data_IF_216222889292
#
_entry.id   IF_216222889292
#
_cell.length_a   1.000
_cell.length_b   1.000
_cell.length_c   1.000
_cell.angle_alpha   90.00
_cell.angle_beta   90.00
_cell.angle_gamma   90.00
#
_symmetry.space_group_name_H-M   'P 1'
#
loop_
_entity.id
_entity.type
_entity.pdbx_description
1 polymer ?
#
# COMPACT_ATOMS: atom_id res chain seq x y z
N UNK A 1 31.25 -25.71 -21.52
CA UNK A 1 29.79 -25.49 -21.43
C UNK A 1 29.34 -26.01 -20.05
N UNK A 2 30.01 -25.53 -18.72
CA UNK A 2 29.99 -25.95 -17.14
C UNK A 2 30.01 -24.85 -16.38
N UNK A 3 29.41 -23.52 -16.43
CA UNK A 3 29.71 -23.07 -15.01
C UNK A 3 28.17 -21.52 -15.40
N UNK A 4 27.86 -21.12 -17.10
CA UNK A 4 26.92 -20.59 -17.46
C UNK A 4 25.89 -20.89 -17.62
N UNK A 5 25.59 -22.32 -17.91
CA UNK A 5 24.08 -22.82 -17.54
C UNK A 5 23.81 -23.33 -16.39
N UNK A 6 24.49 -23.55 -15.63
CA UNK A 6 24.08 -23.69 -14.22
C UNK A 6 23.68 -22.65 -13.43
N UNK A 7 24.03 -21.24 -13.30
CA UNK A 7 23.80 -19.92 -12.95
C UNK A 7 22.52 -19.69 -13.86
N UNK A 8 22.60 -19.84 -14.75
CA UNK A 8 21.30 -19.67 -15.54
C UNK A 8 19.99 -20.34 -14.87
N UNK A 9 20.44 -21.76 -14.73
CA UNK A 9 19.30 -22.78 -14.01
C UNK A 9 18.81 -21.98 -12.67
N UNK A 10 20.40 -21.39 -11.85
CA UNK A 10 19.75 -20.83 -10.48
C UNK A 10 18.47 -19.62 -10.56
N UNK A 11 19.42 -18.97 -11.34
CA UNK A 11 18.31 -17.97 -11.97
C UNK A 11 16.78 -18.27 -12.30
N UNK A 12 16.93 -19.22 -12.83
CA UNK A 12 15.51 -19.72 -13.46
C UNK A 12 14.80 -19.96 -12.39
N UNK A 13 15.37 -20.48 -11.93
CA UNK A 13 14.51 -21.78 -10.46
C UNK A 13 13.83 -21.03 -8.84
N UNK A 14 15.08 -19.71 -9.57
CA UNK A 14 14.81 -18.17 -7.74
C UNK A 14 13.81 -17.70 -9.04
N UNK A 15 13.72 -16.90 -10.23
CA UNK A 15 12.34 -16.95 -11.17
C UNK A 15 11.34 -17.70 -10.71
N UNK A 16 11.43 -19.08 -11.05
CA UNK A 16 10.29 -19.76 -10.94
C UNK A 16 9.74 -19.55 -8.96
N UNK A 17 10.57 -19.72 -7.87
CA UNK A 17 10.09 -19.54 -6.88
C UNK A 17 9.91 -18.05 -6.33
N UNK A 18 10.46 -17.41 -6.95
CA UNK A 18 9.17 -15.81 -6.47
C UNK A 18 8.00 -15.94 -7.55
N UNK A 19 7.73 -16.89 -8.68
CA UNK A 19 6.74 -16.81 -9.27
C UNK A 19 5.91 -17.20 -8.96
N UNK A 20 6.16 -18.34 -8.15
CA UNK A 20 4.74 -19.76 -7.34
C UNK A 20 4.40 -18.38 -5.62
N UNK A 21 5.83 -17.53 -5.22
CA UNK A 21 4.83 -16.83 -4.52
C UNK A 21 4.02 -15.82 -5.23
N UNK A 22 4.16 -15.12 -5.97
CA UNK A 22 3.52 -14.17 -6.64
C UNK A 22 1.95 -14.69 -7.06
N UNK A 23 2.15 -16.04 -7.39
CA UNK A 23 0.82 -17.40 -7.54
C UNK A 23 0.12 -17.35 -6.23
N UNK A 24 0.65 -17.64 -5.37
CA UNK A 24 0.52 -17.71 -3.53
C UNK A 24 -0.67 -16.39 -3.58
N UNK A 25 0.23 -14.97 -3.76
CA UNK A 25 -0.53 -13.79 -3.48
C UNK A 25 -1.81 -13.63 -4.32
N UNK A 26 -1.39 -14.42 -5.59
CA UNK A 26 -3.26 -14.24 -7.04
C UNK A 26 -3.68 -15.13 -6.31
N UNK A 27 -3.68 -15.98 -5.62
CA UNK A 27 -5.22 -16.43 -5.31
C UNK A 27 -6.04 -15.58 -4.14
N UNK A 28 -5.19 -14.91 -3.29
CA UNK A 28 -5.67 -14.17 -2.41
C UNK A 28 -6.42 -12.74 -3.35
N UNK A 29 -5.85 -11.94 -4.39
CA UNK A 29 -6.02 -11.09 -5.17
C UNK A 29 -7.47 -11.36 -6.25
N UNK A 30 -7.69 -12.94 -6.84
CA UNK A 30 -8.02 -13.09 -7.58
C UNK A 30 -9.39 -12.56 -7.52
N UNK A 31 -10.03 -12.17 -6.68
CA UNK A 31 -11.57 -11.44 -6.82
C UNK A 31 -11.61 -9.76 -6.79
N UNK A 32 -10.57 -9.19 -6.91
CA UNK A 32 -10.19 -7.85 -7.16
C UNK A 32 -9.49 -7.50 -8.54
N UNK A 33 -8.51 -8.58 -8.69
CA UNK A 33 -7.74 -7.98 -10.11
C UNK A 33 -8.84 -8.93 -11.22
N UNK A 34 -9.84 -9.69 -10.81
CA UNK A 34 -10.70 -9.99 -11.80
C UNK A 34 -11.36 -9.16 -12.05
N UNK A 35 -11.74 -8.16 -11.19
CA UNK A 35 -12.91 -6.51 -11.00
C UNK A 35 -12.09 -5.55 -11.28
N UNK A 36 -10.74 -6.12 -11.55
CA UNK A 36 -9.92 -4.66 -12.42
C UNK A 36 -10.22 -4.70 -13.45
N UNK A 37 -9.44 -6.19 -14.02
CA UNK A 37 -9.51 -6.62 -15.43
C UNK A 37 -10.91 -6.48 -16.25
N UNK A 38 -12.60 -7.05 -15.61
CA UNK A 38 -13.43 -6.72 -16.20
C UNK A 38 -13.70 -4.89 -16.36
N UNK A 39 -13.25 -3.99 -15.61
CA UNK A 39 -13.47 -2.52 -15.79
C UNK A 39 -12.35 -2.21 -17.02
N UNK A 40 -11.63 -2.76 -17.50
CA UNK A 40 -10.84 -2.24 -18.08
C UNK A 40 -9.29 -1.27 -17.24
N UNK A 41 -9.45 -1.15 -16.17
CA UNK A 41 -8.58 -0.47 -15.75
C UNK A 41 -6.67 -1.18 -15.92
N UNK A 42 -6.79 -2.28 -16.72
CA UNK A 42 -5.35 -2.87 -16.34
C UNK A 42 -5.03 -2.47 -17.92
N UNK A 43 -5.51 -1.67 -18.52
CA UNK A 43 -5.00 -1.19 -20.08
C UNK A 43 -3.68 -0.54 -20.44
N UNK A 44 -2.90 -1.06 -21.37
CA UNK A 44 -1.78 -0.36 -21.60
C UNK A 44 -1.86 -0.27 -23.26
N UNK A 45 -2.03 1.05 -23.98
CA UNK A 45 -1.93 0.97 -25.46
C UNK A 45 -2.93 -0.04 -25.76
N UNK A 46 -1.97 -0.94 -27.41
CA UNK A 46 -2.83 -2.33 -27.56
C UNK A 46 -2.71 -3.38 -26.71
N UNK A 47 -2.04 -3.69 -25.29
CA UNK A 47 -1.98 -4.60 -24.64
C UNK A 47 -3.18 -4.78 -23.82
N UNK A 48 -4.14 -5.45 -23.38
CA UNK A 48 -5.11 -5.77 -22.79
C UNK A 48 -4.48 -6.99 -21.06
N UNK A 49 -5.17 -6.79 -20.24
CA UNK A 49 -5.17 -7.84 -19.45
C UNK A 49 -6.40 -7.68 -19.19
N UNK A 50 -7.13 -8.66 -19.61
CA UNK A 50 -8.47 -9.78 -18.88
C UNK A 50 -8.14 -10.64 -18.62
N UNK A 51 -10.00 -10.93 -18.14
CA UNK A 51 -9.82 -12.27 -17.16
C UNK A 51 -9.69 -14.04 -17.90
N UNK A 52 -9.20 -13.42 -19.03
CA UNK A 52 -8.58 -14.96 -19.77
C UNK A 52 -7.57 -14.63 -19.84
N UNK A 53 -6.63 -13.75 -19.67
CA UNK A 53 -5.07 -13.45 -19.75
C UNK A 53 -4.63 -12.71 -20.61
N UNK A 54 -3.47 -12.47 -20.86
CA UNK A 54 -2.77 -10.98 -21.76
C UNK A 54 -3.52 -11.11 -23.47
N UNK A 55 -4.00 -10.60 -23.79
CA UNK A 55 -3.76 -10.24 -25.24
C UNK A 55 -3.59 -8.48 -26.06
N UNK A 56 -3.28 -8.86 -27.22
CA UNK A 56 -3.08 -7.73 -28.42
C UNK A 56 -3.65 -7.49 -28.99
N UNK A 57 -4.40 -6.34 -28.98
CA UNK A 57 -5.21 -5.96 -30.05
C UNK A 57 -5.08 -5.28 -31.67
N UNK A 58 -4.33 -5.79 -32.61
CA UNK A 58 -3.95 -5.29 -33.72
C UNK A 58 -5.43 -5.03 -34.31
N UNK A 59 -5.12 -3.53 -34.95
CA UNK A 59 -6.41 -3.06 -35.96
C UNK A 59 -6.36 -4.06 -37.05
N UNK A 60 -7.88 -4.72 -37.35
CA UNK A 60 -8.25 -5.43 -38.35
C UNK A 60 -7.84 -6.40 -38.94
N UNK A 61 -8.51 -7.42 -38.90
CA UNK A 61 -8.65 -8.43 -40.23
C UNK A 61 -9.62 -9.75 -39.87
N UNK A 62 -11.01 -9.32 -40.29
CA UNK A 62 -12.07 -10.81 -40.02
C UNK A 62 -11.45 -11.50 -40.24
N UNK A 63 -12.15 -13.14 -39.41
CA UNK A 63 -12.47 -14.56 -39.69
C UNK A 63 -13.20 -14.95 -38.57
N UNK A 64 -14.11 -15.74 -38.83
CA UNK A 64 -14.49 -16.63 -38.28
C UNK A 64 -13.85 -17.97 -37.64
N UNK A 65 -13.93 -18.54 -36.28
CA UNK A 65 -14.17 -19.82 -36.28
C UNK A 65 -14.56 -20.36 -34.59
N UNK A 66 -15.34 -20.96 -34.28
CA UNK A 66 -15.51 -21.80 -33.09
C UNK A 66 -14.82 -22.71 -33.22
N UNK A 67 -14.61 -23.69 -32.11
CA UNK A 67 -14.68 -25.30 -32.07
C UNK A 67 -14.53 -25.04 -29.96
N UNK A 68 -15.19 -26.28 -29.88
CA UNK A 68 -15.25 -26.69 -28.60
C UNK A 68 -14.27 -27.93 -28.24
N UNK A 69 -14.60 -28.38 -26.89
CA UNK A 69 -14.44 -28.99 -26.17
C UNK A 69 -12.58 -30.00 -25.61
N UNK A 70 -13.64 -30.60 -24.20
CA UNK A 70 -12.62 -31.51 -23.91
C UNK A 70 -10.72 -31.48 -23.76
N UNK A 71 -10.03 -31.67 -22.02
CA UNK A 71 -10.38 -33.27 -21.50
C UNK A 71 -9.94 -32.97 -19.64
N UNK A 72 -10.70 -33.94 -18.84
CA UNK A 72 -10.22 -33.95 -17.97
C UNK A 72 -8.75 -34.84 -17.97
N UNK A 73 -8.64 -34.20 -16.42
CA UNK A 73 -7.73 -35.49 -15.89
C UNK A 73 -7.79 -34.94 -14.37
N UNK A 74 -8.28 -36.08 -13.35
CA UNK A 74 -8.05 -36.37 -12.14
C UNK A 74 -6.66 -37.57 -11.86
N UNK A 75 -6.04 -36.79 -10.59
CA UNK A 75 -5.63 -37.98 -10.01
C UNK A 75 -5.39 -37.40 -8.70
N UNK A 76 -5.66 -38.48 -7.55
CA UNK A 76 -5.86 -38.27 -6.50
C UNK A 76 -3.92 -38.37 -6.03
N UNK A 77 -3.94 -38.51 -4.39
CA UNK A 77 -2.79 -38.98 -3.38
C UNK A 77 -1.82 -38.58 -3.54
N UNK A 78 -1.21 -38.41 -2.23
CA UNK A 78 -0.78 -39.14 -1.25
C UNK A 78 -0.26 -37.71 -0.04
N UNK A 79 -0.15 -38.68 1.67
CA UNK A 79 -0.02 -38.10 2.44
C UNK A 79 1.54 -37.66 2.61
N UNK A 80 2.19 -36.81 3.56
CA UNK A 80 3.40 -37.44 3.99
C UNK A 80 4.12 -36.12 5.09
N UNK A 81 3.59 -36.12 6.25
CA UNK A 81 3.97 -35.26 7.06
C UNK A 81 5.78 -34.87 7.63
N UNK A 82 5.85 -33.39 7.27
CA UNK A 82 7.64 -33.58 8.48
C UNK A 82 7.46 -32.39 8.42
N UNK A 83 7.54 -32.99 10.52
CA UNK A 83 7.68 -31.80 11.36
C UNK A 83 9.01 -30.90 11.22
N UNK A 84 8.29 -29.77 12.08
CA UNK A 84 9.00 -28.57 12.12
C UNK A 84 10.40 -29.31 12.81
N UNK A 85 11.52 -28.32 12.84
CA UNK A 85 12.32 -28.42 13.61
C UNK A 85 14.17 -27.73 12.99
N UNK A 86 14.54 -26.51 12.88
CA UNK A 86 15.71 -25.81 13.03
C UNK A 86 15.76 -24.46 13.31
N UNK A 87 15.25 -24.07 14.73
CA UNK A 87 16.43 -22.85 15.19
C UNK A 87 17.43 -22.13 13.76
N UNK A 88 17.02 -21.08 13.93
CA UNK A 88 17.78 -20.02 13.96
C UNK A 88 17.68 -18.46 14.54
N UNK A 89 18.33 -18.54 15.93
CA UNK A 89 18.35 -17.51 16.08
C UNK A 89 19.65 -16.75 15.72
N UNK A 90 19.44 -15.27 15.35
CA UNK A 90 20.20 -14.25 15.77
C UNK A 90 19.96 -12.59 15.03
N UNK A 91 19.83 -11.86 15.85
CA UNK A 91 19.56 -10.41 15.44
C UNK A 91 19.83 -9.67 14.66
N UNK A 92 18.71 -9.15 14.58
CA UNK A 92 18.73 -7.45 14.16
C UNK A 92 17.41 -6.96 14.49
N UNK A 93 17.79 -6.31 15.27
CA UNK A 93 17.18 -4.76 16.41
C UNK A 93 18.01 -3.91 15.65
N UNK A 94 17.02 -3.38 15.40
CA UNK A 94 16.82 -1.91 15.33
C UNK A 94 15.36 -1.16 14.29
N UNK A 95 14.21 -0.92 15.27
CA UNK A 95 13.15 0.14 14.64
C UNK A 95 12.07 -0.71 14.36
N UNK A 96 12.04 -2.37 14.91
CA UNK A 96 10.82 -2.45 15.39
C UNK A 96 10.08 -2.77 16.74
N UNK A 97 9.83 -1.68 17.20
CA UNK A 97 9.24 -1.90 18.61
C UNK A 97 8.00 -0.63 18.63
N UNK A 98 6.93 -0.63 17.68
CA UNK A 98 5.87 -0.19 17.91
C UNK A 98 4.74 -0.70 17.18
N UNK A 99 5.16 -2.15 16.42
CA UNK A 99 4.03 -2.86 16.10
C UNK A 99 3.43 -4.24 17.33
N UNK A 100 4.55 -4.34 18.36
CA UNK A 100 4.55 -5.41 18.73
C UNK A 100 3.14 -5.40 19.58
N UNK A 101 2.83 -4.19 20.70
CA UNK A 101 2.05 -4.46 21.88
C UNK A 101 0.48 -4.70 21.29
N UNK A 102 -0.05 -5.18 19.90
CA UNK A 102 -1.37 -5.05 19.70
C UNK A 102 -1.87 -6.30 19.77
N UNK A 103 -0.79 -7.39 19.96
CA UNK A 103 -1.41 -8.76 20.38
C UNK A 103 -2.74 -8.83 21.23
N UNK A 104 -2.81 -8.63 22.08
CA UNK A 104 -3.29 -9.18 23.83
C UNK A 104 -4.91 -8.68 23.95
N UNK A 105 -5.53 -8.26 22.85
CA UNK A 105 -6.97 -7.85 22.94
C UNK A 105 -8.12 -8.62 22.93
N UNK A 106 -8.12 -8.86 24.44
CA UNK A 106 -9.06 -10.31 24.69
C UNK A 106 -10.81 -9.96 23.84
N UNK A 107 -10.86 -10.94 23.04
CA UNK A 107 -11.91 -10.60 22.36
C UNK A 107 -13.44 -10.91 23.15
N UNK A 108 -14.29 -10.03 23.24
CA UNK A 108 -15.51 -10.43 24.11
C UNK A 108 -16.52 -11.17 23.18
N UNK A 109 -16.88 -12.56 23.45
CA UNK A 109 -17.61 -13.34 22.78
C UNK A 109 -19.17 -12.71 23.09
N UNK A 110 -19.97 -12.03 22.89
CA UNK A 110 -21.66 -12.56 22.65
C UNK A 110 -22.33 -11.21 21.88
N UNK A 111 -23.21 -11.76 20.81
CA UNK A 111 -24.61 -10.99 20.27
C UNK A 111 -24.41 -9.48 18.83
N UNK A 112 -25.52 -9.24 18.70
CA UNK A 112 -26.17 -9.83 17.27
C UNK A 112 -25.19 -9.19 16.09
N UNK A 113 -25.64 -9.57 14.81
CA UNK A 113 -25.26 -8.86 13.43
C UNK A 113 -25.81 -7.56 12.97
N UNK A 114 -25.35 -6.59 13.67
CA UNK A 114 -25.61 -4.89 13.16
C UNK A 114 -24.84 -3.66 13.67
N UNK A 115 -24.41 -3.34 12.95
CA UNK A 115 -23.09 -2.18 12.71
C UNK A 115 -23.16 -1.85 14.10
N UNK A 116 -21.66 -1.73 14.54
CA UNK A 116 -21.10 -0.73 15.80
C UNK A 116 -20.60 0.39 15.12
N UNK A 117 -21.19 1.02 16.45
CA UNK A 117 -20.98 2.40 16.48
C UNK A 117 -20.73 2.92 17.74
N UNK A 118 -19.78 3.47 17.66
CA UNK A 118 -18.92 3.87 18.57
C UNK A 118 -18.34 5.54 18.90
N UNK A 119 -18.89 6.14 19.88
CA UNK A 119 -18.13 7.47 20.00
C UNK A 119 -17.53 7.76 20.80
N UNK A 120 -16.27 9.02 21.28
CA UNK A 120 -15.38 9.16 21.88
C UNK A 120 -15.26 10.38 21.90
N UNK A 121 -15.10 11.03 23.08
CA UNK A 121 -14.60 12.66 23.75
C UNK A 121 -13.60 12.87 22.85
N UNK A 122 -13.36 13.75 21.41
CA UNK A 122 -12.37 14.18 20.81
C UNK A 122 -10.75 14.75 21.57
N UNK A 123 -11.35 15.10 22.54
CA UNK A 123 -10.24 16.09 23.25
C UNK A 123 -9.51 14.53 24.42
N UNK A 124 -9.90 13.60 24.61
CA UNK A 124 -9.11 12.02 25.06
C UNK A 124 -8.26 11.96 24.27
N UNK A 125 -8.48 11.73 22.74
CA UNK A 125 -8.19 10.68 21.76
C UNK A 125 -6.65 11.63 20.99
N UNK A 126 -5.57 11.24 21.31
CA UNK A 126 -4.30 12.08 20.75
C UNK A 126 -4.09 11.01 19.08
N UNK A 127 -3.93 9.57 20.15
CA UNK A 127 -3.59 9.02 18.69
C UNK A 127 -4.33 7.88 17.84
N UNK A 128 -4.40 7.53 16.79
CA UNK A 128 -5.36 6.34 16.09
C UNK A 128 -4.53 5.77 15.72
N UNK A 129 -4.80 4.03 16.23
CA UNK A 129 -3.99 2.86 15.73
C UNK A 129 -5.10 2.23 14.94
N UNK A 130 -5.03 1.63 13.84
CA UNK A 130 -5.55 0.73 13.08
C UNK A 130 -4.86 -0.61 12.46
N UNK A 131 -5.70 -1.49 12.35
CA UNK A 131 -5.22 -3.08 12.22
C UNK A 131 -6.51 -3.97 11.94
N UNK A 132 -6.36 -3.54 10.41
CA UNK A 132 -7.51 -4.21 9.75
C UNK A 132 -6.75 -5.16 8.77
N UNK A 133 -7.16 -6.73 8.51
CA UNK A 133 -7.12 -7.31 7.38
C UNK A 133 -7.56 -7.09 6.30
N UNK A 134 -9.13 -7.07 6.36
CA UNK A 134 -9.77 -6.41 5.11
C UNK A 134 -10.97 -5.36 4.97
N UNK A 135 -10.89 -4.04 4.74
CA UNK A 135 -12.21 -3.58 4.70
C UNK A 135 -11.81 -1.78 3.89
N UNK A 136 -13.39 -2.08 3.24
CA UNK A 136 -13.38 -0.28 2.83
C UNK A 136 -13.34 0.55 4.28
N UNK A 137 -12.49 1.66 3.44
CA UNK A 137 -11.60 2.74 5.02
C UNK A 137 -12.32 4.08 4.24
N UNK A 138 -12.94 5.03 5.18
CA UNK A 138 -13.53 6.16 4.83
C UNK A 138 -13.54 7.13 5.79
N UNK A 139 -12.13 8.03 5.90
CA UNK A 139 -12.23 9.26 6.77
C UNK A 139 -13.04 10.57 6.41
N UNK A 140 -14.03 10.54 7.26
CA UNK A 140 -15.18 11.65 7.04
C UNK A 140 -15.09 12.95 7.92
N UNK A 141 -15.00 14.41 7.92
CA UNK A 141 -15.78 15.39 8.88
C UNK A 141 -16.48 14.73 9.57
N UNK A 142 -16.37 15.00 11.38
CA UNK A 142 -17.81 14.73 12.28
C UNK A 142 -18.82 15.71 11.75
N UNK A 143 -19.83 15.36 12.03
CA UNK A 143 -21.04 16.49 12.14
C UNK A 143 -21.11 17.04 13.72
N UNK A 144 -20.14 16.28 14.70
CA UNK A 144 -20.30 16.77 16.46
C UNK A 144 -18.46 17.34 16.49
N UNK A 145 -18.19 18.47 16.57
CA UNK A 145 -16.99 18.77 16.68
C UNK A 145 -16.06 18.42 18.35
N UNK A 146 -17.09 18.13 19.27
CA UNK A 146 -16.53 17.38 20.14
C UNK A 146 -16.60 16.30 20.47
N UNK A 147 -17.00 15.38 19.34
CA UNK A 147 -17.15 13.63 18.81
C UNK A 147 -16.01 13.23 18.13
N UNK A 148 -15.29 12.54 18.44
CA UNK A 148 -15.00 11.11 17.34
C UNK A 148 -16.04 9.92 17.23
N UNK A 149 -16.00 9.54 15.89
CA UNK A 149 -17.14 8.30 16.21
C UNK A 149 -16.66 7.29 15.23
N UNK A 150 -16.64 6.20 15.36
CA UNK A 150 -16.15 4.81 14.09
C UNK A 150 -17.27 4.20 14.27
N UNK A 151 -17.67 3.80 12.95
CA UNK A 151 -18.91 2.86 12.23
C UNK A 151 -18.27 1.76 11.92
N UNK A 152 -18.30 0.77 12.16
CA UNK A 152 -18.55 -0.56 11.25
C UNK A 152 -19.58 -0.89 10.70
N UNK A 153 -19.96 -0.98 9.07
CA UNK A 153 -20.93 -1.56 8.30
C UNK A 153 -20.79 -2.74 7.96
N UNK A 154 -21.84 -3.45 7.56
CA UNK A 154 -21.49 -4.75 6.69
C UNK A 154 -20.21 -5.97 7.52
N UNK A 155 -20.02 -5.41 8.07
CA UNK A 155 -18.51 -6.10 8.73
C UNK A 155 -18.96 -6.98 10.17
N UNK A 156 -18.68 -8.25 10.28
CA UNK A 156 -18.87 -8.89 11.74
C UNK A 156 -18.69 -8.35 13.16
N UNK A 157 -19.15 -8.00 13.54
CA UNK A 157 -18.92 -7.53 15.27
C UNK A 157 -18.17 -8.11 15.72
N UNK A 158 -18.35 -9.36 15.89
CA UNK A 158 -17.72 -11.01 17.07
C UNK A 158 -15.73 -10.84 15.69
N UNK A 159 -15.74 -9.68 15.05
CA UNK A 159 -14.09 -9.64 14.50
C UNK A 159 -13.72 -8.43 14.94
N UNK A 160 -14.54 -7.36 15.38
CA UNK A 160 -14.47 -6.43 15.46
C UNK A 160 -14.01 -5.69 16.55
N UNK A 161 -13.26 -5.22 17.07
CA UNK A 161 -12.72 -4.09 18.68
C UNK A 161 -12.42 -2.69 18.20
N UNK A 162 -12.91 -1.86 18.56
CA UNK A 162 -12.54 -0.59 18.86
C UNK A 162 -12.87 -0.17 20.40
N UNK A 163 -11.61 0.23 21.23
CA UNK A 163 -11.46 0.62 22.63
C UNK A 163 -10.47 1.85 22.40
N UNK A 164 -10.20 1.92 23.45
CA UNK A 164 -9.12 3.53 24.39
C UNK A 164 -8.43 2.39 24.98
N UNK A 165 -6.88 3.10 24.66
CA UNK A 165 -5.92 2.89 25.65
C UNK A 165 -5.35 3.95 26.15
N UNK A 166 -5.32 4.46 27.44
CA UNK A 166 -4.99 5.81 27.16
C UNK A 166 -5.32 6.50 26.38
N UNK A 167 -4.50 7.51 25.85
CA UNK A 167 -5.18 8.83 24.82
C UNK A 167 -4.97 8.27 23.37
N UNK A 168 -4.84 6.96 23.07
CA UNK A 168 -5.25 6.05 22.25
C UNK A 168 -6.12 5.44 21.91
N UNK A 169 -7.27 6.14 20.62
CA UNK A 169 -8.04 4.54 19.95
C UNK A 169 -7.35 3.52 18.89
N UNK A 170 -7.48 2.32 19.61
CA UNK A 170 -7.04 1.33 18.91
C UNK A 170 -8.87 0.89 18.04
N UNK A 171 -8.61 0.23 17.15
CA UNK A 171 -9.47 -0.35 16.27
C UNK A 171 -8.91 -1.11 15.48
N UNK A 172 -9.59 -2.41 15.49
CA UNK A 172 -9.11 -3.91 15.12
C UNK A 172 -9.65 -4.61 14.44
N UNK A 173 -9.98 -4.88 13.13
CA UNK A 173 -10.76 -5.63 12.52
C UNK A 173 -10.27 -7.04 11.96
N UNK A 174 -10.34 -8.36 12.00
CA UNK A 174 -9.82 -9.59 11.72
C UNK A 174 -10.43 -10.22 10.58
N UNK A 175 -10.39 -10.38 9.67
CA UNK A 175 -11.27 -10.67 8.32
C UNK A 175 -11.89 -12.45 8.74
N UNK A 176 -10.83 -13.30 9.06
CA UNK A 176 -10.98 -14.46 9.15
C UNK A 176 -11.14 -15.32 8.39
N UNK A 177 -10.57 -15.49 6.97
CA UNK A 177 -10.31 -16.24 5.69
C UNK A 177 -12.02 -16.55 5.86
N UNK A 178 -12.91 -15.54 5.78
CA UNK A 178 -14.42 -15.26 5.55
C UNK A 178 -14.68 -15.32 4.38
N UNK A 179 -15.94 -15.19 3.40
CA UNK A 179 -15.98 -14.71 2.05
C UNK A 179 -16.94 -13.79 2.43
N UNK A 180 -16.80 -12.44 2.41
CA UNK A 180 -17.80 -11.23 2.18
C UNK A 180 -18.38 -11.20 1.08
N UNK A 181 -19.97 -10.93 0.89
CA UNK A 181 -20.63 -10.77 -0.44
C UNK A 181 -20.11 -9.83 -0.13
N UNK A 182 -20.37 -8.55 0.35
CA UNK A 182 -20.33 -6.98 0.40
C UNK A 182 -19.09 -6.74 1.13
N UNK A 183 -17.65 -6.13 1.12
CA UNK A 183 -16.74 -5.79 1.90
C UNK A 183 -17.49 -4.80 3.09
N UNK A 184 -16.80 -5.51 4.25
CA UNK A 184 -16.67 -4.98 5.40
C UNK A 184 -16.31 -3.04 5.24
N UNK A 185 -16.96 -2.25 5.77
CA UNK A 185 -16.94 -0.78 6.01
C UNK A 185 -16.69 -0.09 7.20
N UNK A 186 -15.43 0.29 7.16
CA UNK A 186 -15.14 1.45 8.69
C UNK A 186 -15.05 2.89 8.38
N UNK A 187 -15.86 3.55 9.14
CA UNK A 187 -15.82 4.82 8.88
C UNK A 187 -15.47 5.39 10.09
N UNK A 188 -14.63 6.52 10.05
CA UNK A 188 -14.22 7.19 10.69
C UNK A 188 -14.23 8.63 10.55
N UNK A 189 -15.02 9.22 11.61
CA UNK A 189 -15.75 10.68 11.73
C UNK A 189 -14.89 11.33 12.50
N UNK A 190 -13.84 12.28 12.20
CA UNK A 190 -12.81 13.02 13.15
C UNK A 190 -13.64 14.89 13.07
N UNK A 191 -13.51 15.18 14.53
CA UNK A 191 -14.11 16.61 14.09
C UNK A 191 -13.03 17.30 13.25
N UNK A 192 -13.59 18.25 12.58
CA UNK A 192 -12.99 19.14 11.58
C UNK A 192 -11.85 20.20 12.02
N UNK A 193 -10.83 20.14 11.46
CA UNK A 193 -9.39 20.27 11.82
C UNK A 193 -8.72 19.53 13.26
N UNK A 194 -9.02 18.75 13.57
CA UNK A 194 -8.20 17.73 14.60
C UNK A 194 -6.80 17.66 13.92
N UNK A 195 -6.02 17.86 14.85
CA UNK A 195 -4.96 17.29 15.08
C UNK A 195 -4.04 16.26 16.02
N UNK A 196 -3.45 15.62 15.53
CA UNK A 196 -3.07 14.22 16.16
C UNK A 196 -1.61 13.73 16.41
N UNK A 197 -1.09 13.32 17.40
CA UNK A 197 -0.01 12.89 17.86
C UNK A 197 0.15 11.85 17.05
N UNK A 198 -0.29 11.03 16.62
CA UNK A 198 0.44 10.15 15.76
C UNK A 198 -0.90 9.15 15.03
N UNK A 199 -0.81 8.81 13.82
CA UNK A 199 -1.94 8.15 13.09
C UNK A 199 -1.10 6.91 12.42
N UNK A 200 -1.64 5.47 13.06
CA UNK A 200 -0.93 4.08 12.69
C UNK A 200 -2.14 3.77 11.93
N UNK A 201 -1.80 3.18 10.86
CA UNK A 201 -2.79 2.43 9.98
C UNK A 201 -2.13 1.15 9.14
N UNK A 202 -2.48 0.08 9.87
CA UNK A 202 -1.64 -1.29 9.52
C UNK A 202 -2.74 -2.18 8.64
N UNK A 203 -2.89 -2.46 7.73
CA UNK A 203 -4.04 -2.78 6.57
C UNK A 203 -3.96 -3.39 6.30
N UNK A 204 -3.87 -4.60 5.60
CA UNK A 204 -4.00 -6.05 4.95
C UNK A 204 -4.47 -5.34 3.78
N UNK A 205 -5.35 -5.31 3.37
CA UNK A 205 -6.34 -5.26 2.23
C UNK A 205 -7.37 -4.34 2.12
N UNK A 206 -7.72 -3.39 1.65
CA UNK A 206 -8.18 -2.40 1.46
C UNK A 206 -8.64 -1.40 0.90
N UNK A 207 -9.72 -0.33 0.54
CA UNK A 207 -9.52 0.82 -0.39
C UNK A 207 -10.26 1.89 0.33
N UNK A 208 -9.19 2.75 0.24
CA UNK A 208 -8.84 3.77 1.74
C UNK A 208 -9.32 5.15 1.28
N UNK A 209 -10.22 5.95 1.71
CA UNK A 209 -10.57 6.93 1.29
C UNK A 209 -10.70 8.36 2.48
N UNK A 210 -9.90 9.01 2.26
CA UNK A 210 -9.53 10.22 2.90
C UNK A 210 -9.65 11.76 2.10
N UNK A 211 -10.84 11.76 1.53
CA UNK A 211 -11.10 12.79 0.70
C UNK A 211 -11.55 13.97 1.49
N UNK A 212 -12.26 13.60 2.57
CA UNK A 212 -13.53 14.61 2.94
C UNK A 212 -13.39 15.18 4.34
N UNK A 213 -11.94 15.22 4.53
CA UNK A 213 -11.53 15.59 6.17
C UNK A 213 -9.95 16.16 5.69
N UNK A 214 -9.99 17.25 6.43
CA UNK A 214 -9.13 18.12 6.12
C UNK A 214 -8.45 18.38 7.35
N UNK A 215 -6.98 17.55 8.05
CA UNK A 215 -6.95 17.35 9.25
C UNK A 215 -4.98 17.01 9.56
N UNK A 216 -4.65 16.91 10.47
CA UNK A 216 -3.05 17.14 10.70
C UNK A 216 -2.74 15.81 11.78
N UNK A 217 -1.55 15.60 11.62
CA UNK A 217 -0.80 14.79 12.20
C UNK A 217 0.91 15.22 12.54
N UNK A 218 1.41 14.67 13.79
CA UNK A 218 2.76 14.69 14.17
C UNK A 218 3.44 13.83 13.07
N UNK A 219 3.09 12.47 13.40
CA UNK A 219 3.73 11.45 12.74
C UNK A 219 2.41 10.64 11.92
N UNK A 220 2.76 9.85 10.53
CA UNK A 220 1.48 9.12 10.07
C UNK A 220 2.22 7.93 9.61
N UNK A 221 2.06 7.00 9.99
CA UNK A 221 2.39 5.56 9.21
C UNK A 221 1.45 4.96 8.59
N UNK A 222 1.11 4.67 7.28
CA UNK A 222 0.24 3.93 6.52
C UNK A 222 0.65 3.09 6.05
N UNK A 223 0.68 1.18 6.14
CA UNK A 223 0.69 0.29 5.62
C UNK A 223 -0.23 -0.54 5.18
N UNK A 224 0.19 -0.68 3.25
CA UNK A 224 -0.90 -1.23 3.14
C UNK A 224 -1.04 -2.45 2.37
N UNK A 225 -1.18 -3.82 2.42
CA UNK A 225 -0.55 -5.01 1.95
C UNK A 225 -1.24 -4.78 0.66
N UNK A 226 -2.42 -4.64 0.26
CA UNK A 226 -2.99 -4.43 -0.92
C UNK A 226 -3.88 -3.48 -1.27
N UNK A 227 -4.03 -2.86 -1.98
CA UNK A 227 -5.39 -1.94 -2.79
C UNK A 227 -5.34 -0.75 -2.95
N UNK A 228 -6.58 0.59 -2.50
CA UNK A 228 -6.12 2.07 -3.47
C UNK A 228 -6.13 2.11 -1.73
N UNK A 229 -5.39 3.93 -1.79
CA UNK A 229 -5.32 4.81 -0.53
C UNK A 229 -5.35 5.82 -1.42
N UNK A 230 -6.56 6.88 -1.29
CA UNK A 230 -6.76 8.02 -2.01
C UNK A 230 -6.90 9.04 -0.78
N UNK A 231 -6.26 10.51 -1.03
CA UNK A 231 -6.10 11.34 0.55
C UNK A 231 -6.24 12.62 -0.10
N UNK A 232 -6.81 13.52 0.23
CA UNK A 232 -6.79 15.09 0.02
C UNK A 232 -6.56 15.96 1.01
N UNK A 233 -5.50 17.04 1.23
CA UNK A 233 -5.54 18.16 1.68
C UNK A 233 -5.10 17.70 3.06
N UNK A 234 -4.29 16.87 3.69
CA UNK A 234 -3.65 16.61 4.78
C UNK A 234 -2.54 17.29 5.29
N UNK A 235 -2.13 17.11 6.20
CA UNK A 235 -1.06 17.78 6.71
C UNK A 235 -0.22 17.06 7.77
N UNK A 236 1.31 16.60 7.45
CA UNK A 236 2.14 15.62 8.66
C UNK A 236 3.25 17.08 8.81
N UNK A 237 3.30 17.04 10.47
CA UNK A 237 4.44 18.01 11.33
C UNK A 237 5.47 17.75 11.03
N UNK A 238 5.54 16.17 11.49
CA UNK A 238 6.96 15.53 11.69
C UNK A 238 7.56 14.60 10.91
N UNK A 239 7.50 13.18 10.67
CA UNK A 239 7.64 12.51 9.83
C UNK A 239 6.17 11.40 9.31
N UNK A 240 6.47 11.55 7.61
CA UNK A 240 5.67 10.87 7.08
C UNK A 240 6.54 9.55 6.62
N UNK A 241 5.85 8.31 6.39
CA UNK A 241 5.73 6.93 6.19
C UNK A 241 4.85 6.66 5.40
N UNK A 242 5.12 6.29 4.27
CA UNK A 242 3.93 5.20 3.43
C UNK A 242 4.21 3.94 2.73
N UNK A 243 4.11 2.97 2.99
CA UNK A 243 4.50 1.49 2.27
C UNK A 243 3.43 0.87 1.79
N UNK A 244 3.15 0.78 0.60
CA UNK A 244 2.30 -0.22 0.07
C UNK A 244 2.79 -1.27 -1.04
N UNK A 245 2.35 -2.48 -0.50
CA UNK A 245 3.09 -3.89 -1.35
C UNK A 245 2.28 -3.52 -2.56
N UNK A 246 0.86 -3.91 -2.78
CA UNK A 246 0.71 -3.64 -4.10
C UNK A 246 -0.67 -3.12 -4.87
N UNK A 247 -0.79 -2.09 -5.10
CA UNK A 247 -2.09 -0.98 -5.26
C UNK A 247 -1.71 0.54 -5.83
N UNK A 248 -2.47 1.16 -5.84
CA UNK A 248 -2.26 2.56 -5.91
C UNK A 248 -2.64 3.52 -4.52
N UNK A 249 -1.43 4.68 -4.97
CA UNK A 249 -1.51 6.02 -3.95
C UNK A 249 -1.80 7.20 -4.70
N UNK A 250 -2.81 8.21 -4.26
CA UNK A 250 -3.19 9.09 -4.94
C UNK A 250 -3.41 10.12 -3.78
N UNK A 251 -2.45 11.03 -3.31
CA UNK A 251 -2.50 12.20 -2.69
C UNK A 251 -2.30 13.23 -3.19
N UNK A 252 -3.71 14.15 -2.96
CA UNK A 252 -3.32 15.28 -3.58
C UNK A 252 -3.71 16.67 -2.27
N UNK A 253 -2.68 17.52 -2.66
CA UNK A 253 -2.55 19.00 -1.65
C UNK A 253 -1.82 18.26 -0.39
N UNK A 254 -0.90 17.65 -0.59
CA UNK A 254 -0.44 17.07 0.72
C UNK A 254 0.71 17.91 1.38
N UNK A 255 0.56 17.81 2.59
CA UNK A 255 1.56 18.93 3.13
C UNK A 255 2.58 17.80 4.05
N UNK A 256 4.05 17.83 3.89
CA UNK A 256 4.87 17.35 4.74
C UNK A 256 5.67 18.51 5.51
N UNK A 257 5.53 18.86 6.48
CA UNK A 257 7.04 19.73 7.01
C UNK A 257 7.89 18.92 7.56
N UNK A 258 7.99 17.83 7.58
CA UNK A 258 9.65 17.23 8.17
C UNK A 258 9.81 16.08 6.80
N UNK A 259 9.83 14.86 7.19
CA UNK A 259 11.00 13.83 6.73
C UNK A 259 9.84 13.03 6.10
N UNK A 260 9.97 12.71 4.62
CA UNK A 260 8.88 11.73 3.71
C UNK A 260 9.45 10.45 3.50
N UNK A 261 9.19 9.27 4.09
CA UNK A 261 9.28 8.02 3.83
C UNK A 261 8.35 7.19 2.70
N UNK A 262 8.35 6.76 1.67
CA UNK A 262 7.52 6.45 0.57
C UNK A 262 8.11 4.71 0.06
N UNK A 263 7.30 4.14 -0.04
CA UNK A 263 7.50 2.53 -0.63
C UNK A 263 6.48 2.18 -1.27
N UNK A 264 6.92 1.92 -2.80
CA UNK A 264 5.33 1.55 -3.61
C UNK A 264 6.29 0.28 -3.99
N UNK A 265 5.69 -1.03 -3.39
CA UNK A 265 6.28 -2.27 -4.03
C UNK A 265 5.93 -2.91 -5.67
N UNK A 266 4.27 -2.86 -5.56
CA UNK A 266 4.14 -3.01 -6.94
C UNK A 266 2.78 -1.91 -7.06
N UNK A 267 2.48 -1.38 -8.45
CA UNK A 267 1.62 -0.58 -9.21
C UNK A 267 1.94 1.03 -9.25
N UNK A 268 1.22 2.08 -8.91
CA UNK A 268 1.35 3.58 -9.07
C UNK A 268 1.22 4.31 -7.95
N UNK A 269 2.15 5.36 -7.60
CA UNK A 269 1.84 6.20 -6.56
C UNK A 269 1.95 7.34 -7.28
N UNK A 270 0.77 8.68 -6.87
CA UNK A 270 1.04 9.89 -6.98
C UNK A 270 0.89 10.99 -5.96
N UNK A 271 1.69 11.75 -5.19
CA UNK A 271 1.17 12.64 -5.05
C UNK A 271 1.66 14.34 -5.22
N UNK A 272 0.81 15.04 -5.27
CA UNK A 272 0.72 16.21 -5.52
C UNK A 272 0.89 17.25 -4.12
N UNK A 273 1.92 18.07 -3.92
CA UNK A 273 2.18 18.81 -2.46
C UNK A 273 3.57 19.35 -2.30
N UNK A 274 3.70 19.01 -1.05
CA UNK A 274 5.20 20.11 -0.55
C UNK A 274 5.70 18.90 0.78
N UNK A 275 6.97 18.78 0.33
CA UNK A 275 7.85 18.02 1.64
C UNK A 275 8.89 18.75 2.07
N UNK A 276 9.13 18.99 2.91
CA UNK A 276 9.85 19.97 3.38
C UNK A 276 11.17 19.79 3.94
N UNK A 277 11.24 18.09 4.50
CA UNK A 277 12.40 17.42 5.53
C UNK A 277 13.09 16.86 4.04
N UNK A 278 13.58 15.42 4.49
CA UNK A 278 13.90 14.59 3.30
C UNK A 278 13.36 13.98 3.07
N UNK A 279 13.40 13.82 1.40
CA UNK A 279 12.38 12.41 0.98
C UNK A 279 12.99 11.53 0.52
N UNK A 280 12.75 10.33 1.04
CA UNK A 280 12.96 9.09 0.55
C UNK A 280 11.94 8.17 -0.49
N UNK A 281 12.05 7.45 -1.59
CA UNK A 281 11.07 7.23 -2.32
C UNK A 281 11.73 6.14 -3.27
N UNK A 282 10.61 4.85 -2.95
CA UNK A 282 11.59 3.37 -3.38
C UNK A 282 10.30 3.18 -4.25
N UNK A 283 10.52 2.38 -5.63
CA UNK A 283 9.20 1.93 -6.49
C UNK A 283 10.12 1.13 -6.65
N UNK A 284 9.27 -0.27 -6.45
CA UNK A 284 10.02 -1.45 -6.97
C UNK A 284 9.02 -2.12 -7.78
N UNK A 285 8.06 -2.09 -8.09
CA UNK A 285 7.61 -1.94 -9.49
C UNK A 285 6.42 -1.26 -10.25
N UNK A 286 6.83 -0.25 -11.07
CA UNK A 286 5.72 0.52 -11.64
C UNK A 286 5.55 1.87 -11.86
N UNK A 287 5.02 2.80 -11.30
CA UNK A 287 5.12 4.33 -11.53
C UNK A 287 5.11 5.10 -10.13
N UNK A 288 5.71 5.96 -10.19
CA UNK A 288 5.92 7.10 -9.34
C UNK A 288 5.68 8.53 -9.31
N UNK A 289 5.00 9.51 -9.27
CA UNK A 289 5.03 10.72 -9.77
C UNK A 289 4.81 11.57 -8.51
N UNK A 290 5.93 12.24 -8.27
CA UNK A 290 5.71 13.15 -7.61
C UNK A 290 5.13 14.86 -7.64
N UNK A 291 4.45 15.63 -7.62
CA UNK A 291 4.58 17.06 -7.97
C UNK A 291 4.78 17.75 -6.63
N UNK A 292 6.01 18.08 -6.48
CA UNK A 292 6.33 18.97 -5.56
C UNK A 292 6.70 20.63 -5.60
N UNK A 293 6.20 21.29 -4.72
CA UNK A 293 6.10 22.62 -4.80
C UNK A 293 7.48 22.99 -4.29
N UNK A 294 7.83 23.89 -4.88
CA UNK A 294 9.65 24.08 -4.12
C UNK A 294 10.38 24.41 -5.66
N UNK A 295 11.70 24.08 -5.29
CA UNK A 295 12.84 24.00 -5.93
C UNK A 295 13.65 23.47 -6.15
N UNK A 296 13.77 22.69 -7.27
CA UNK A 296 14.50 21.41 -7.47
C UNK A 296 16.39 21.60 -7.04
N UNK A 297 16.75 23.23 -6.89
CA UNK A 297 17.99 23.29 -6.12
C UNK A 297 17.61 23.07 -4.39
N UNK A 298 16.82 22.84 -4.16
CA UNK A 298 16.50 22.70 -2.47
C UNK A 298 17.28 21.46 -2.12
N UNK A 299 16.94 20.19 -3.04
CA UNK A 299 17.64 18.90 -2.56
C UNK A 299 18.86 18.81 -3.34
N UNK A 300 19.78 17.50 -2.28
CA UNK A 300 20.84 16.93 -3.17
C UNK A 300 19.93 15.67 -3.54
N UNK A 301 20.55 14.78 -4.71
CA UNK A 301 19.81 13.86 -4.94
C UNK A 301 20.94 12.51 -4.60
N UNK A 302 20.39 11.26 -4.45
CA UNK A 302 20.92 10.14 -4.74
C UNK A 302 19.75 9.42 -5.52
N UNK A 303 20.37 9.08 -6.15
CA UNK A 303 19.55 8.51 -7.71
C UNK A 303 20.02 6.97 -8.02
N UNK A 304 19.39 5.71 -7.61
CA UNK A 304 19.50 4.26 -8.32
C UNK A 304 18.14 3.66 -9.06
N UNK A 305 18.74 3.05 -10.57
CA UNK A 305 17.89 2.89 -11.30
C UNK A 305 18.20 1.91 -11.73
N UNK A 306 17.43 0.45 -11.57
CA UNK A 306 17.48 -0.65 -11.96
C UNK A 306 17.25 -0.96 -13.74
N UNK A 307 16.36 -1.07 -13.92
CA UNK A 307 15.58 -1.42 -15.19
C UNK A 307 14.31 -0.20 -15.37
N UNK A 308 14.49 1.31 -15.92
CA UNK A 308 13.39 2.04 -16.27
C UNK A 308 14.52 3.13 -16.22
N UNK A 309 13.47 4.26 -15.58
CA UNK A 309 13.76 6.03 -15.55
C UNK A 309 13.73 6.38 -13.98
N UNK A 310 14.42 7.52 -13.74
CA UNK A 310 13.77 8.42 -13.10
C UNK A 310 14.30 9.72 -13.79
N UNK A 311 13.37 10.41 -13.27
CA UNK A 311 13.30 11.86 -13.90
C UNK A 311 12.72 12.98 -12.90
N UNK A 312 13.90 13.85 -13.40
CA UNK A 312 13.52 15.24 -12.00
C UNK A 312 13.89 16.78 -12.83
N UNK A 313 12.68 16.95 -12.87
CA UNK A 313 12.31 18.62 -13.29
C UNK A 313 13.01 18.53 -14.77
N UNK A 314 12.70 17.68 -15.45
CA UNK A 314 13.00 17.24 -17.13
C UNK A 314 14.32 16.91 -17.46
N UNK A 315 15.42 16.65 -16.35
CA UNK A 315 16.20 15.63 -16.53
C UNK A 315 16.11 14.23 -16.10
N UNK A 316 16.17 13.66 -17.23
CA UNK A 316 15.97 12.20 -17.24
C UNK A 316 17.09 11.03 -17.30
N UNK A 317 17.30 10.39 -15.98
CA UNK A 317 18.12 9.58 -15.69
C UNK A 317 18.09 7.80 -16.17
N UNK A 318 18.92 7.32 -16.71
CA UNK A 318 18.51 5.76 -16.61
C UNK A 318 19.78 5.00 -16.83
N UNK A 319 19.68 3.52 -16.09
CA UNK A 319 20.37 2.45 -16.56
C UNK A 319 21.35 3.17 -15.47
N UNK A 320 21.51 3.64 -14.43
CA UNK A 320 22.39 3.92 -13.54
C UNK A 320 23.25 2.76 -12.53
N UNK A 321 24.72 2.93 -13.09
CA UNK A 321 25.11 1.77 -12.58
C UNK A 321 26.06 2.24 -10.97
N UNK A 322 24.92 1.43 -10.09
CA UNK A 322 25.28 1.85 -8.71
C UNK A 322 23.99 3.11 -8.70
N UNK A 323 25.07 4.06 -7.55
CA UNK A 323 24.10 5.12 -7.03
C UNK A 323 24.82 6.46 -7.93
N UNK A 324 23.87 7.21 -8.32
CA UNK A 324 24.45 8.63 -8.95
C UNK A 324 24.20 9.69 -8.32
N UNK A 325 25.18 10.60 -7.58
CA UNK A 325 24.42 11.74 -6.66
C UNK A 325 24.94 13.07 -7.49
N UNK A 326 23.97 13.88 -6.92
CA UNK A 326 23.75 15.03 -6.97
C UNK A 326 23.94 16.35 -6.24
N UNK A 327 24.89 16.92 -6.40
CA UNK A 327 25.17 18.04 -5.33
C UNK A 327 24.79 19.57 -5.68
N UNK A 328 23.58 20.01 -4.96
CA UNK A 328 23.10 21.23 -5.26
C UNK A 328 23.76 22.28 -4.11
N UNK A 329 24.13 23.77 -4.51
CA UNK A 329 24.87 24.49 -3.71
C UNK A 329 24.19 24.79 -3.04
N UNK A 330 23.90 24.85 -1.02
CA UNK A 330 23.05 25.87 -0.72
C UNK A 330 21.71 24.52 -0.09
N UNK A 331 22.04 23.12 -0.86
CA UNK A 331 20.34 22.76 -0.80
C UNK A 331 21.19 21.91 0.73
N UNK A 332 19.84 21.85 1.23
CA UNK A 332 19.96 21.32 3.25
C UNK A 332 19.27 20.15 2.88
N UNK A 333 18.21 19.75 2.34
CA UNK A 333 17.26 18.35 1.89
C UNK A 333 17.53 17.88 1.26
N UNK A 334 17.75 16.14 1.48
CA UNK A 334 18.10 15.21 0.78
C UNK A 334 17.36 14.73 -0.08
N UNK A 335 17.25 13.96 -1.22
CA UNK A 335 16.27 13.66 -2.05
C UNK A 335 16.72 12.14 -2.27
N UNK A 336 16.39 10.47 -2.30
CA UNK A 336 16.30 9.56 -2.07
C UNK A 336 15.54 8.79 -2.94
N UNK A 337 15.89 8.55 -4.33
CA UNK A 337 15.03 8.06 -5.22
C UNK A 337 15.47 6.26 -6.23
N UNK A 338 14.76 5.45 -5.64
CA UNK A 338 15.31 4.33 -6.06
C UNK A 338 14.27 3.68 -6.66
N UNK A 339 14.40 3.48 -7.97
CA UNK A 339 13.63 2.57 -9.24
C UNK A 339 14.33 1.25 -9.02
N UNK A 340 13.39 0.29 -8.53
CA UNK A 340 13.39 -1.68 -9.11
C UNK A 340 13.46 -1.44 -10.60
N UNK A 341 11.98 -0.99 -11.14
CA UNK A 341 11.66 -1.61 -12.55
C UNK A 341 10.23 -0.40 -12.57
N UNK A 342 10.83 0.19 -14.13
CA UNK A 342 9.56 1.12 -14.17
C UNK A 342 9.98 3.04 -14.46
N UNK A 343 9.16 3.98 -13.57
CA UNK A 343 9.80 4.94 -13.75
C UNK A 343 9.48 5.85 -11.95
N UNK A 344 9.89 6.97 -11.84
CA UNK A 344 10.15 7.68 -10.76
C UNK A 344 10.00 9.23 -11.59
N UNK A 345 9.08 9.74 -11.52
CA UNK A 345 9.21 10.96 -12.24
C UNK A 345 8.85 12.11 -10.95
N UNK A 346 9.40 13.37 -10.50
CA UNK A 346 9.72 14.82 -9.45
C UNK A 346 9.91 15.56 -10.18
N UNK A 347 8.61 16.04 -10.55
CA UNK A 347 8.15 17.93 -10.90
C UNK A 347 8.09 18.44 -9.95
N UNK A 348 9.06 19.77 -9.65
CA UNK A 348 8.78 21.00 -9.22
C UNK A 348 7.79 22.25 -10.00
N UNK A 349 6.84 22.70 -8.95
CA UNK A 349 5.88 23.72 -9.50
C UNK A 349 6.30 25.23 -8.14
#
# INVERSE_FOLDING_TARGET
>A
MKKFTKVTLIVAAVLLGVGLIFCGVSTAMGASVWRMAKNGELRYGNWHIGPVGLYYSGSDYDDDDDYDDNDDYDDDDDDDDYDDDDDLDADDKDIVDLVSDIGDADFSTEVPSGEADQSYDASSIQNINMDIDAAEITVRESDDSAKLRVVLKRGKEKYYSCKTDGNTLKIKYDAKKHYYKKSPQIILYLPKGSSFDELNFDIGAADMNWKDFDGSCNDLTLKVGAGNFEAKRFQVNGKMDVSVGVGNVEIEDGVVNGDASIDCGVGNFSMDGSVEGNLKADCGMGNMTLDLNGEEKEYNYKLSCGLGSIEVDGETYTNISGDKEVQNEGAKKNMELDCGMGSIEVDFE
#
